data_IF_620332394771
#
_entry.id   IF_620332394771
#
_cell.length_a   1.000
_cell.length_b   1.000
_cell.length_c   1.000
_cell.angle_alpha   90.00
_cell.angle_beta   90.00
_cell.angle_gamma   90.00
#
_symmetry.space_group_name_H-M   'P 1'
#
loop_
_entity.id
_entity.type
_entity.pdbx_description
1 polymer ?
#
# COMPACT_ATOMS: atom_id res chain seq x y z
N UNK A 1 9.41 -10.10 -27.60
CA UNK A 1 7.93 -10.73 -27.67
C UNK A 1 7.36 -11.18 -29.01
N UNK A 2 7.60 -10.54 -29.87
CA UNK A 2 6.74 -11.98 -31.24
C UNK A 2 7.13 -13.00 -31.66
N UNK A 3 8.22 -13.37 -30.79
CA UNK A 3 8.23 -15.14 -31.26
C UNK A 3 7.76 -15.92 -30.21
N UNK A 4 7.32 -15.27 -28.79
CA UNK A 4 6.63 -16.52 -28.22
C UNK A 4 4.98 -15.96 -28.63
N UNK A 5 5.06 -14.88 -29.40
CA UNK A 5 3.29 -15.06 -30.06
C UNK A 5 3.12 -15.59 -30.89
N UNK A 6 4.32 -15.88 -31.99
CA UNK A 6 3.87 -16.71 -32.84
C UNK A 6 4.21 -18.29 -32.54
N UNK A 7 4.75 -18.71 -31.81
CA UNK A 7 4.39 -20.21 -31.05
C UNK A 7 3.53 -20.74 -30.49
N UNK A 8 2.96 -19.53 -29.91
CA UNK A 8 1.67 -19.54 -29.00
C UNK A 8 0.41 -19.56 -29.85
N UNK A 9 0.35 -19.08 -31.28
CA UNK A 9 -0.73 -19.06 -32.07
C UNK A 9 -0.81 -20.95 -32.59
N UNK A 10 0.11 -21.17 -32.78
CA UNK A 10 0.09 -23.46 -33.41
C UNK A 10 -0.52 -23.67 -32.62
N UNK A 11 -1.14 -23.35 -30.80
CA UNK A 11 -2.20 -24.14 -30.44
C UNK A 11 -3.00 -23.66 -30.52
N UNK A 12 -4.20 -24.43 -30.62
CA UNK A 12 -5.73 -23.98 -31.05
C UNK A 12 -6.63 -24.10 -30.09
N UNK A 13 -6.30 -23.57 -29.22
CA UNK A 13 -6.99 -23.08 -27.56
C UNK A 13 -6.65 -21.46 -27.89
N UNK A 14 -5.19 -21.46 -27.89
CA UNK A 14 -4.93 -19.74 -28.03
C UNK A 14 -5.23 -18.86 -29.24
N UNK A 15 -5.39 -19.65 -30.69
CA UNK A 15 -5.92 -19.18 -31.70
C UNK A 15 -7.22 -18.91 -31.75
N UNK A 16 -7.72 -19.60 -31.18
CA UNK A 16 -9.46 -20.21 -31.13
C UNK A 16 -9.68 -18.22 -29.69
N UNK A 17 -9.06 -18.52 -28.78
CA UNK A 17 -9.17 -17.06 -27.64
C UNK A 17 -9.05 -16.28 -28.72
N UNK A 18 -7.98 -15.68 -29.32
CA UNK A 18 -7.30 -14.54 -30.03
C UNK A 18 -8.76 -14.30 -31.03
N UNK A 19 -9.18 -15.14 -32.18
CA UNK A 19 -10.06 -14.86 -32.86
C UNK A 19 -11.88 -14.63 -32.13
N UNK A 20 -11.52 -15.05 -30.64
CA UNK A 20 -12.73 -15.06 -29.87
C UNK A 20 -12.85 -13.30 -29.62
N UNK A 21 -11.25 -13.08 -28.96
CA UNK A 21 -11.00 -11.44 -28.34
C UNK A 21 -11.01 -10.54 -29.61
N UNK A 22 -10.76 -10.93 -31.14
CA UNK A 22 -11.31 -9.69 -32.45
C UNK A 22 -12.46 -9.75 -32.37
N UNK A 23 -13.52 -10.31 -32.15
CA UNK A 23 -14.90 -9.97 -32.43
C UNK A 23 -15.78 -9.55 -30.80
N UNK A 24 -15.09 -9.86 -29.79
CA UNK A 24 -15.65 -9.63 -28.35
C UNK A 24 -15.39 -7.46 -28.63
N UNK A 25 -16.62 -6.93 -28.50
CA UNK A 25 -16.35 -5.86 -28.35
C UNK A 25 -17.27 -5.60 -26.72
N UNK A 26 -16.83 -4.79 -25.99
CA UNK A 26 -17.14 -4.46 -24.87
C UNK A 26 -18.07 -3.39 -24.57
N UNK A 27 -19.39 -3.24 -24.42
CA UNK A 27 -20.63 -2.45 -24.17
C UNK A 27 -19.68 -1.28 -23.38
N UNK A 28 -19.56 0.14 -24.03
CA UNK A 28 -18.94 1.20 -23.46
C UNK A 28 -17.90 1.78 -23.87
N UNK A 29 -16.97 0.70 -24.54
CA UNK A 29 -15.85 1.38 -25.23
C UNK A 29 -16.51 1.70 -27.40
N UNK A 30 -15.67 2.58 -27.69
CA UNK A 30 -15.82 2.59 -29.27
C UNK A 30 -15.26 1.63 -29.53
N UNK A 31 -15.52 1.45 -31.02
CA UNK A 31 -15.73 0.03 -32.22
C UNK A 31 -14.45 -0.17 -31.82
N UNK A 32 -13.41 -0.65 -31.34
CA UNK A 32 -12.27 -1.30 -31.09
C UNK A 32 -12.45 -2.70 -30.10
N UNK A 33 -11.80 -3.90 -30.77
CA UNK A 33 -11.80 -5.29 -30.73
C UNK A 33 -10.89 -5.08 -28.74
N UNK A 34 -11.48 -6.09 -28.30
CA UNK A 34 -10.24 -6.42 -27.00
C UNK A 34 -8.74 -6.59 -27.17
N UNK A 35 -8.91 -7.69 -28.61
CA UNK A 35 -7.34 -8.02 -29.14
C UNK A 35 -6.76 -6.22 -28.83
N UNK A 36 -6.97 -5.61 -29.98
CA UNK A 36 -6.25 -4.15 -29.89
C UNK A 36 -6.55 -3.36 -28.60
N UNK A 37 -7.34 -3.61 -27.82
CA UNK A 37 -6.84 -2.63 -26.54
C UNK A 37 -6.27 -3.28 -25.61
N UNK A 38 -6.07 -4.97 -25.37
CA UNK A 38 -4.90 -5.47 -24.85
C UNK A 38 -3.43 -5.07 -25.62
N UNK A 39 -3.51 -5.23 -26.88
CA UNK A 39 -1.76 -5.07 -27.87
C UNK A 39 -1.45 -3.62 -27.49
N UNK A 40 -2.67 -2.83 -27.65
CA UNK A 40 -1.85 -1.37 -26.97
C UNK A 40 -1.93 -1.13 -25.75
N UNK A 41 -2.53 -1.53 -24.78
CA UNK A 41 -2.15 -2.03 -23.30
C UNK A 41 -0.76 -2.56 -23.08
N UNK A 42 -0.33 -3.18 -23.01
CA UNK A 42 0.80 -4.13 -23.01
C UNK A 42 1.66 -3.51 -23.78
N UNK A 43 1.93 -3.18 -25.12
CA UNK A 43 2.92 -2.07 -25.67
C UNK A 43 3.06 -0.77 -25.11
N UNK A 44 1.80 0.03 -24.36
CA UNK A 44 2.11 1.15 -23.80
C UNK A 44 2.47 1.08 -22.35
N UNK A 45 2.54 -0.32 -21.83
CA UNK A 45 3.22 -0.69 -20.43
C UNK A 45 4.81 -1.16 -20.65
N UNK A 46 5.00 -1.17 -21.44
CA UNK A 46 6.22 -1.47 -22.24
C UNK A 46 7.14 -0.32 -22.46
N UNK A 47 6.56 0.75 -22.81
CA UNK A 47 7.52 2.04 -22.88
C UNK A 47 8.24 2.58 -22.02
N UNK A 48 9.60 2.44 -22.11
CA UNK A 48 10.24 3.16 -20.81
C UNK A 48 10.03 4.23 -20.52
N UNK A 49 8.82 5.41 -20.66
CA UNK A 49 8.53 6.01 -20.08
C UNK A 49 7.70 5.74 -18.44
N UNK A 50 6.79 4.68 -19.25
CA UNK A 50 5.81 3.93 -18.07
C UNK A 50 6.91 3.60 -16.92
N UNK A 51 7.55 2.72 -17.24
CA UNK A 51 8.23 1.83 -16.67
C UNK A 51 9.42 2.39 -15.58
N UNK A 52 10.03 3.59 -16.08
CA UNK A 52 11.27 4.90 -15.42
C UNK A 52 10.15 5.27 -14.67
N UNK A 53 8.92 5.38 -14.93
CA UNK A 53 8.13 6.25 -13.36
C UNK A 53 7.94 5.18 -12.79
N UNK A 54 7.38 4.29 -12.86
CA UNK A 54 6.91 3.46 -11.59
C UNK A 54 8.34 2.95 -10.75
N UNK A 55 9.34 2.43 -11.97
CA UNK A 55 10.46 2.48 -11.38
C UNK A 55 11.21 3.93 -10.09
N UNK A 56 11.00 5.30 -10.98
CA UNK A 56 11.37 6.02 -9.61
C UNK A 56 9.77 6.08 -8.40
N UNK A 57 8.92 6.26 -8.88
CA UNK A 57 8.20 5.97 -7.69
C UNK A 57 8.38 4.62 -6.32
N UNK A 58 8.56 3.54 -7.19
CA UNK A 58 9.11 2.13 -6.42
C UNK A 58 10.52 2.64 -5.53
N UNK A 59 11.32 3.57 -5.83
CA UNK A 59 12.54 3.67 -5.12
C UNK A 59 12.16 4.87 -4.21
N UNK A 60 11.44 5.21 -4.50
CA UNK A 60 10.83 6.57 -3.32
C UNK A 60 10.34 6.16 -1.96
N UNK A 61 9.00 5.22 -2.43
CA UNK A 61 8.95 4.52 -1.29
C UNK A 61 9.70 3.44 -0.57
N UNK A 62 10.84 2.61 -1.59
CA UNK A 62 11.34 2.03 -0.56
C UNK A 62 12.84 2.99 0.32
N UNK A 63 13.33 3.72 -0.16
CA UNK A 63 13.56 4.76 0.73
C UNK A 63 12.86 5.37 1.92
N UNK A 64 11.36 5.45 1.95
CA UNK A 64 10.74 5.88 3.08
C UNK A 64 10.26 4.16 3.65
N UNK A 65 10.80 3.62 3.79
CA UNK A 65 10.57 2.15 4.46
C UNK A 65 11.19 2.33 5.74
N UNK A 66 12.49 2.36 5.27
CA UNK A 66 13.30 2.22 6.67
C UNK A 66 13.69 3.38 7.87
N UNK A 67 13.30 4.52 7.08
CA UNK A 67 12.88 5.94 8.64
C UNK A 67 11.61 5.33 9.27
N UNK A 68 10.55 5.13 7.84
CA UNK A 68 9.40 4.78 8.80
C UNK A 68 9.36 3.35 9.31
N UNK A 69 9.97 2.28 9.59
CA UNK A 69 10.11 1.03 9.97
C UNK A 69 10.76 1.48 11.77
N UNK A 70 12.16 2.23 11.34
CA UNK A 70 12.42 3.28 12.87
C UNK A 70 11.65 4.01 13.57
N UNK A 71 10.95 4.87 12.79
CA UNK A 71 10.09 5.53 13.54
C UNK A 71 8.81 4.87 14.42
N UNK A 72 8.38 3.65 13.29
CA UNK A 72 7.55 3.05 14.24
C UNK A 72 7.99 1.96 15.48
N UNK A 73 9.29 1.91 14.97
CA UNK A 73 9.88 1.28 16.13
C UNK A 73 9.91 1.87 17.58
N UNK A 74 10.21 2.92 17.27
CA UNK A 74 10.50 3.91 18.54
C UNK A 74 9.46 4.37 19.02
N UNK A 75 8.02 3.98 18.56
CA UNK A 75 7.18 4.72 19.14
C UNK A 75 6.53 3.62 20.00
N UNK A 76 7.01 2.28 19.64
CA UNK A 76 6.68 0.86 20.82
C UNK A 76 6.85 1.31 21.97
N UNK A 77 7.98 1.96 22.70
CA UNK A 77 8.37 2.21 23.91
C UNK A 77 7.25 3.17 24.80
N UNK A 78 6.57 3.64 23.74
CA UNK A 78 5.36 4.63 25.14
C UNK A 78 3.85 3.62 24.41
N UNK A 79 3.81 2.52 24.14
CA UNK A 79 2.76 2.05 23.82
C UNK A 79 2.48 0.95 25.22
N UNK A 80 1.48 0.41 25.84
CA UNK A 80 1.29 -0.06 26.98
C UNK A 80 2.22 -1.33 26.91
N UNK A 81 2.45 -2.50 28.32
CA UNK A 81 3.07 -3.46 28.63
C UNK A 81 2.49 -4.26 27.04
N UNK A 82 2.84 -5.41 26.44
CA UNK A 82 2.88 -6.70 25.85
C UNK A 82 3.14 -6.11 24.00
N UNK A 83 2.75 -5.25 23.61
CA UNK A 83 3.31 -4.86 22.07
C UNK A 83 4.80 -5.48 22.04
N UNK A 84 5.55 -5.09 22.88
CA UNK A 84 6.87 -5.26 22.45
C UNK A 84 7.54 -6.76 22.18
N UNK A 85 6.70 -7.51 22.83
CA UNK A 85 7.11 -9.40 23.26
C UNK A 85 6.56 -9.97 22.08
N UNK A 86 5.33 -9.30 21.01
CA UNK A 86 4.43 -9.88 20.14
C UNK A 86 4.90 -9.36 18.76
N UNK A 87 6.17 -7.87 19.00
CA UNK A 87 6.71 -7.48 18.14
C UNK A 87 8.13 -8.52 17.87
N UNK A 88 8.84 -8.90 18.70
CA UNK A 88 9.58 -9.96 18.67
C UNK A 88 9.12 -10.82 18.15
N UNK A 89 8.17 -11.67 18.71
CA UNK A 89 7.98 -12.79 17.79
C UNK A 89 7.39 -13.03 16.45
N UNK A 90 6.93 -11.74 16.16
CA UNK A 90 6.46 -11.77 14.76
C UNK A 90 7.99 -11.05 13.96
N UNK A 91 8.86 -10.84 14.21
CA UNK A 91 10.14 -10.94 13.99
C UNK A 91 11.26 -11.68 13.63
N UNK A 92 11.23 -12.85 14.91
CA UNK A 92 11.90 -14.06 14.89
C UNK A 92 10.72 -15.02 13.86
N UNK A 93 9.69 -14.78 13.48
CA UNK A 93 8.86 -15.53 12.22
C UNK A 93 9.40 -15.46 11.27
N UNK A 94 9.66 -13.82 10.89
CA UNK A 94 9.97 -13.44 9.33
C UNK A 94 11.08 -13.63 8.79
N UNK A 95 12.48 -12.97 9.76
CA UNK A 95 14.00 -13.55 9.69
C UNK A 95 14.36 -15.12 10.05
N UNK A 96 15.29 -15.48 9.02
CA UNK A 96 16.15 -16.32 9.31
C UNK A 96 17.41 -16.36 11.11
N UNK A 97 17.15 -17.55 11.23
CA UNK A 97 17.83 -17.87 12.57
C UNK A 97 18.72 -16.61 13.12
N UNK A 98 19.82 -16.69 11.92
CA UNK A 98 21.09 -16.09 12.00
C UNK A 98 20.81 -14.82 11.82
N UNK A 99 20.47 -14.19 11.10
CA UNK A 99 19.50 -12.31 11.24
C UNK A 99 19.16 -12.16 11.91
N UNK A 100 17.90 -12.85 12.55
CA UNK A 100 17.66 -12.88 14.10
C UNK A 100 18.46 -12.27 15.13
N UNK A 101 19.21 -13.20 15.47
CA UNK A 101 20.71 -13.22 16.46
C UNK A 101 21.36 -11.86 16.34
N UNK A 102 21.78 -11.67 15.12
CA UNK A 102 22.71 -10.39 15.00
C UNK A 102 21.88 -9.06 15.22
N UNK A 103 20.27 -9.41 14.68
CA UNK A 103 19.53 -7.93 15.41
C UNK A 103 18.85 -7.44 16.77
N UNK A 104 18.87 -9.18 17.08
CA UNK A 104 17.94 -8.92 18.40
C UNK A 104 17.89 -7.75 19.11
N UNK A 105 19.48 -7.90 19.59
CA UNK A 105 19.61 -6.94 20.62
C UNK A 105 19.25 -5.09 20.62
N UNK A 106 19.75 -5.14 19.01
CA UNK A 106 19.70 -3.66 18.87
C UNK A 106 17.81 -3.23 18.94
N UNK A 107 17.28 -4.32 18.18
CA UNK A 107 15.54 -3.72 17.99
C UNK A 107 14.89 -4.26 19.50
N UNK A 108 15.46 -4.61 20.16
CA UNK A 108 15.11 -5.02 21.78
C UNK A 108 15.22 -3.42 22.53
N UNK A 109 16.89 -2.91 22.32
CA UNK A 109 17.41 -1.84 22.73
C UNK A 109 16.25 -0.37 22.19
N UNK A 110 16.10 -0.66 20.68
CA UNK A 110 14.88 0.68 20.30
C UNK A 110 13.61 0.14 20.77
N UNK A 111 12.89 -1.10 21.21
CA UNK A 111 11.77 -1.29 21.50
C UNK A 111 11.44 -0.74 23.09
N UNK A 112 12.31 -1.54 23.69
CA UNK A 112 12.27 -0.82 25.31
C UNK A 112 12.65 0.13 25.81
N UNK A 113 13.31 0.94 25.04
CA UNK A 113 13.89 2.17 25.63
C UNK A 113 13.13 3.29 25.11
N UNK A 114 12.91 4.21 25.92
CA UNK A 114 12.20 5.43 25.52
C UNK A 114 13.31 5.99 24.67
N UNK A 115 12.98 6.57 23.60
CA UNK A 115 14.29 7.92 23.12
C UNK A 115 13.27 8.81 22.13
N UNK A 116 12.96 9.97 22.61
CA UNK A 116 12.22 10.83 21.73
C UNK A 116 13.31 11.18 20.98
N UNK A 117 14.39 11.74 20.85
CA UNK A 117 15.76 12.45 19.87
C UNK A 117 15.21 11.54 19.03
N UNK A 118 15.51 10.16 18.77
CA UNK A 118 15.43 9.08 18.05
C UNK A 118 14.03 9.09 16.87
N UNK A 119 12.78 9.12 17.92
CA UNK A 119 11.63 9.34 17.59
C UNK A 119 11.29 10.29 16.62
N UNK A 120 11.53 11.77 17.25
CA UNK A 120 11.17 13.04 16.43
C UNK A 120 12.17 12.65 14.97
N UNK A 121 13.59 12.33 15.30
CA UNK A 121 14.41 12.24 14.03
C UNK A 121 13.75 11.57 13.13
N UNK A 122 13.26 10.40 13.34
CA UNK A 122 12.58 9.16 12.29
C UNK A 122 11.41 9.51 12.55
N UNK A 123 10.64 10.55 12.71
CA UNK A 123 9.31 10.94 12.21
C UNK A 123 9.47 11.86 11.22
N UNK A 124 10.64 12.95 11.21
CA UNK A 124 10.68 13.88 10.28
C UNK A 124 11.52 13.30 8.89
N UNK A 125 12.28 12.71 8.91
CA UNK A 125 12.85 11.82 8.12
C UNK A 125 12.14 11.16 7.34
N UNK A 126 11.11 9.92 8.28
CA UNK A 126 10.03 9.27 7.70
C UNK A 126 9.20 10.01 6.82
N UNK A 127 8.30 10.92 7.37
CA UNK A 127 7.71 12.25 6.53
C UNK A 127 8.53 12.86 5.42
N UNK A 128 9.46 13.13 5.61
CA UNK A 128 10.62 13.81 4.21
C UNK A 128 10.17 12.85 3.04
N UNK A 129 10.98 11.53 3.26
CA UNK A 129 10.53 10.62 2.42
C UNK A 129 9.69 10.04 1.79
N UNK A 130 8.57 9.92 2.83
CA UNK A 130 7.10 9.51 2.42
C UNK A 130 6.66 10.42 1.40
N UNK A 131 6.37 12.03 1.90
CA UNK A 131 6.09 13.19 1.09
C UNK A 131 6.80 13.20 -0.19
N UNK A 132 8.03 12.82 -0.71
CA UNK A 132 8.60 12.87 -1.83
C UNK A 132 7.98 11.73 -2.50
N UNK A 133 7.61 10.41 -1.94
CA UNK A 133 7.20 9.41 -2.83
C UNK A 133 5.38 10.51 -3.42
N UNK A 134 4.59 10.44 -2.58
CA UNK A 134 3.30 10.96 -2.84
C UNK A 134 3.15 12.30 -4.08
N UNK A 135 4.25 13.16 -3.30
CA UNK A 135 4.50 13.92 -4.82
C UNK A 135 5.03 13.76 -6.27
N UNK A 136 5.72 12.53 -6.18
CA UNK A 136 5.84 12.02 -7.37
C UNK A 136 5.15 10.93 -8.19
N UNK A 137 4.21 10.77 -7.27
CA UNK A 137 3.01 10.37 -7.82
C UNK A 137 1.96 11.37 -8.07
N UNK A 138 1.92 12.25 -7.60
CA UNK A 138 0.68 14.03 -7.81
C UNK A 138 1.48 13.90 -9.09
N UNK A 139 2.58 14.08 -9.45
CA UNK A 139 2.99 14.39 -10.72
C UNK A 139 3.07 13.84 -12.07
N UNK A 140 2.95 12.02 -11.30
CA UNK A 140 2.87 11.04 -12.29
C UNK A 140 1.04 11.44 -12.62
N UNK A 141 0.46 11.38 -11.62
CA UNK A 141 -1.20 11.64 -12.15
C UNK A 141 -1.73 12.65 -13.03
N UNK A 142 -1.17 13.65 -12.44
CA UNK A 142 -1.34 14.91 -13.46
C UNK A 142 -0.88 14.40 -15.26
N UNK A 143 0.10 14.19 -15.41
CA UNK A 143 0.97 13.46 -16.44
C UNK A 143 -0.02 12.76 -16.74
N UNK A 144 -0.41 11.72 -16.34
CA UNK A 144 -1.52 10.71 -16.93
C UNK A 144 -2.88 11.20 -17.23
N UNK A 145 -3.27 12.19 -16.78
CA UNK A 145 -4.55 13.27 -16.87
C UNK A 145 -4.51 14.23 -17.90
N UNK A 146 -3.17 14.59 -19.02
CA UNK A 146 -2.98 15.56 -19.39
C UNK A 146 -2.99 16.62 -18.88
N UNK A 147 -2.95 17.24 -17.77
CA UNK A 147 -3.01 17.98 -16.87
C UNK A 147 -1.67 18.98 -16.28
N UNK A 148 -2.01 20.06 -16.73
CA UNK A 148 -0.49 21.20 -16.54
C UNK A 148 -1.13 21.91 -15.00
N UNK A 149 0.01 21.43 -14.33
CA UNK A 149 0.31 21.80 -12.98
C UNK A 149 0.53 23.31 -12.80
N UNK A 150 -0.67 24.13 -12.49
CA UNK A 150 -0.70 25.39 -12.32
C UNK A 150 -0.24 25.84 -10.49
N UNK A 151 -0.10 25.11 -9.84
CA UNK A 151 -0.15 25.10 -8.53
C UNK A 151 1.62 26.13 -7.94
N UNK A 152 1.55 26.70 -7.33
CA UNK A 152 2.93 26.99 -7.02
C UNK A 152 3.63 25.63 -6.39
N UNK A 153 4.88 26.14 -6.31
CA UNK A 153 5.78 24.61 -5.58
C UNK A 153 5.62 24.53 -3.81
N UNK A 154 5.21 25.82 -3.14
CA UNK A 154 4.62 25.75 -1.99
C UNK A 154 3.60 25.02 -1.48
N UNK A 155 2.85 25.30 -2.29
CA UNK A 155 1.12 24.41 -2.37
C UNK A 155 1.03 23.25 -2.78
N UNK A 156 1.97 22.62 -3.58
CA UNK A 156 2.10 21.45 -4.01
C UNK A 156 2.77 20.49 -3.13
N UNK A 157 3.62 21.23 -2.00
CA UNK A 157 4.88 20.50 -1.28
C UNK A 157 3.08 20.35 0.30
N UNK A 158 2.40 21.64 0.00
CA UNK A 158 1.86 21.13 1.38
C UNK A 158 0.48 20.29 1.23
N UNK A 159 0.39 19.89 -0.06
CA UNK A 159 -1.05 19.06 -0.64
C UNK A 159 -0.26 17.55 -0.44
N UNK A 160 1.53 17.69 -0.84
CA UNK A 160 1.50 16.13 -0.74
C UNK A 160 2.05 15.99 0.59
N UNK A 161 2.77 16.74 1.70
CA UNK A 161 2.32 16.21 3.25
C UNK A 161 1.17 16.30 3.78
N UNK A 162 0.31 16.56 3.22
CA UNK A 162 -0.81 16.73 3.73
C UNK A 162 -2.12 15.23 3.68
N UNK A 163 -1.50 14.85 2.38
CA UNK A 163 -1.81 13.90 1.69
C UNK A 163 -1.06 12.38 2.45
N UNK A 164 0.06 12.49 2.35
CA UNK A 164 0.82 11.69 2.93
C UNK A 164 0.41 11.60 4.94
N UNK A 165 0.30 12.63 5.63
CA UNK A 165 -0.18 12.34 7.00
C UNK A 165 -2.13 11.78 6.92
N UNK A 166 -2.68 11.59 5.55
CA UNK A 166 -3.78 11.37 5.79
C UNK A 166 -3.77 9.80 5.32
N UNK A 167 -2.71 9.30 4.43
CA UNK A 167 -2.23 7.58 4.05
C UNK A 167 -1.77 7.13 5.56
N UNK A 168 -0.84 8.23 6.45
CA UNK A 168 -0.16 7.14 7.73
C UNK A 168 -1.40 7.14 8.46
N UNK A 169 -2.47 8.30 8.65
CA UNK A 169 -3.54 8.43 9.50
C UNK A 169 -4.57 7.04 9.56
N UNK A 170 -4.81 6.99 8.20
CA UNK A 170 -6.03 5.82 7.46
C UNK A 170 -5.26 4.21 8.09
N UNK A 171 -3.86 4.41 8.20
CA UNK A 171 -3.34 3.09 8.30
C UNK A 171 -3.55 3.26 9.73
N UNK A 172 -3.16 4.02 10.72
CA UNK A 172 -3.28 4.00 12.23
C UNK A 172 -4.72 3.06 12.50
N UNK A 173 -6.12 3.95 11.69
CA UNK A 173 -6.89 3.60 12.13
C UNK A 173 -7.56 2.05 11.74
N UNK A 174 -6.63 1.58 10.54
CA UNK A 174 -6.76 0.01 10.36
C UNK A 174 -6.60 -0.61 11.26
N UNK A 175 -5.06 -0.42 11.59
CA UNK A 175 -4.55 -0.84 12.83
C UNK A 175 -5.24 -0.87 14.26
N UNK A 176 -5.96 0.05 14.57
CA UNK A 176 -6.19 0.04 15.69
C UNK A 176 -8.19 -0.66 15.75
N UNK A 177 -8.38 -0.47 14.15
CA UNK A 177 -9.76 -1.10 13.95
C UNK A 177 -9.98 -2.38 13.80
N UNK A 178 -8.46 -3.10 13.42
CA UNK A 178 -8.16 -4.81 13.22
C UNK A 178 -8.12 -5.32 14.91
N UNK A 179 -7.20 -4.60 15.80
CA UNK A 179 -6.92 -5.11 17.32
C UNK A 179 -8.28 -4.63 17.99
N UNK A 180 -9.35 -3.80 18.07
CA UNK A 180 -10.25 -3.67 18.61
C UNK A 180 -10.80 -4.44 18.26
N UNK A 181 -11.05 -5.37 16.66
CA UNK A 181 -11.82 -6.00 16.49
C UNK A 181 -11.73 -7.50 17.26
N UNK A 182 -10.46 -8.03 17.45
CA UNK A 182 -9.45 -8.85 18.14
C UNK A 182 -10.11 -8.95 19.75
N UNK A 183 -9.88 -7.92 20.13
CA UNK A 183 -10.10 -7.77 21.57
C UNK A 183 -11.70 -7.81 22.00
N UNK A 184 -13.18 -7.35 20.79
CA UNK A 184 -14.24 -7.59 21.14
C UNK A 184 -14.33 -9.06 21.15
N UNK A 185 -13.86 -9.90 20.04
CA UNK A 185 -13.85 -11.17 19.88
C UNK A 185 -13.28 -11.96 21.19
N UNK A 186 -11.80 -11.73 21.71
CA UNK A 186 -11.37 -12.47 22.98
C UNK A 186 -12.90 -12.32 23.96
N UNK A 187 -13.04 -10.97 24.52
CA UNK A 187 -14.09 -11.09 25.41
C UNK A 187 -15.59 -11.68 25.33
N UNK A 188 -15.47 -12.10 24.10
CA UNK A 188 -16.94 -12.47 23.91
C UNK A 188 -16.89 -14.13 23.71
N UNK A 189 -15.43 -14.77 23.48
CA UNK A 189 -15.44 -15.99 23.68
C UNK A 189 -14.49 -16.53 25.28
N UNK A 190 -14.05 -15.43 25.99
CA UNK A 190 -13.75 -15.65 27.55
C UNK A 190 -14.79 -15.28 28.49
N UNK A 191 -15.60 -14.30 28.60
CA UNK A 191 -16.84 -14.12 29.50
C UNK A 191 -18.04 -14.47 29.10
N UNK A 192 -18.25 -14.45 28.06
CA UNK A 192 -19.84 -15.09 27.21
C UNK A 192 -20.04 -16.41 27.44
N UNK A 193 -18.49 -17.29 26.97
CA UNK A 193 -18.74 -18.91 26.59
C UNK A 193 -19.52 -18.86 25.07
N UNK A 194 -19.91 -18.02 24.66
CA UNK A 194 -20.02 -18.11 23.59
C UNK A 194 -19.75 -18.60 22.21
N UNK A 195 -19.66 -19.73 22.02
CA UNK A 195 -18.83 -20.22 21.04
C UNK A 195 -20.09 -20.58 19.66
N UNK A 196 -20.18 -19.33 19.13
CA UNK A 196 -20.92 -18.99 18.12
C UNK A 196 -20.10 -18.57 17.10
N UNK A 197 -20.04 -19.71 16.05
CA UNK A 197 -19.53 -19.23 14.95
C UNK A 197 -19.50 -17.65 14.56
N UNK A 198 -21.14 -17.57 14.44
CA UNK A 198 -21.89 -16.22 13.80
C UNK A 198 -21.33 -14.52 14.31
N UNK A 199 -21.12 -15.19 15.34
CA UNK A 199 -20.34 -13.78 16.24
C UNK A 199 -18.83 -13.49 15.39
N UNK A 200 -17.91 -14.18 15.44
CA UNK A 200 -17.01 -14.60 14.66
C UNK A 200 -16.92 -14.24 13.59
N UNK A 201 -17.74 -14.77 12.41
CA UNK A 201 -17.89 -14.13 10.98
C UNK A 201 -18.34 -12.92 10.86
N UNK A 202 -19.32 -11.81 11.95
CA UNK A 202 -19.86 -11.00 11.54
C UNK A 202 -19.08 -10.25 11.81
N UNK A 203 -17.88 -9.95 12.90
CA UNK A 203 -16.89 -8.69 13.37
C UNK A 203 -15.99 -9.30 12.15
N UNK A 204 -15.43 -10.64 11.61
CA UNK A 204 -14.43 -10.61 10.72
C UNK A 204 -15.05 -9.46 9.20
N UNK A 205 -16.09 -9.92 8.82
CA UNK A 205 -16.63 -9.12 7.68
C UNK A 205 -16.78 -8.00 8.24
N UNK A 206 -17.04 -7.28 8.77
CA UNK A 206 -17.36 -5.89 9.83
C UNK A 206 -16.18 -4.91 9.37
N UNK A 207 -14.94 -6.02 9.99
CA UNK A 207 -13.19 -5.39 9.87
C UNK A 207 -12.91 -5.36 8.52
N UNK A 208 -13.41 -6.14 7.82
CA UNK A 208 -13.37 -6.31 6.06
C UNK A 208 -13.62 -5.22 5.75
N UNK A 209 -14.68 -5.23 6.07
CA UNK A 209 -15.94 -4.10 4.82
C UNK A 209 -15.39 -2.61 5.72
N UNK A 210 -14.98 -2.28 6.68
CA UNK A 210 -14.70 -1.39 7.15
C UNK A 210 -13.03 -0.62 6.82
N UNK A 211 -12.31 -2.22 6.51
CA UNK A 211 -11.11 -1.88 5.77
C UNK A 211 -11.31 -1.40 4.07
N UNK A 212 -11.90 -1.71 3.48
CA UNK A 212 -12.15 -1.68 2.05
C UNK A 212 -12.91 -0.18 2.31
N UNK A 213 -13.81 -0.08 2.77
CA UNK A 213 -14.15 1.08 2.69
C UNK A 213 -13.10 2.41 2.86
N UNK A 214 -12.83 2.25 3.89
CA UNK A 214 -11.46 3.12 4.40
C UNK A 214 -10.38 3.07 3.38
N UNK A 215 -9.62 2.14 2.95
CA UNK A 215 -8.83 2.00 2.12
C UNK A 215 -9.63 2.64 0.44
N UNK A 216 -11.11 2.76 0.19
CA UNK A 216 -11.53 3.51 -0.78
C UNK A 216 -11.50 4.88 -0.57
N UNK A 217 -12.03 5.08 0.77
CA UNK A 217 -12.13 7.02 0.88
C UNK A 217 -10.10 7.20 0.87
N UNK A 218 -9.07 6.75 1.59
CA UNK A 218 -8.02 7.48 1.08
C UNK A 218 -7.54 7.38 -0.29
N UNK A 219 -8.21 6.51 -1.08
CA UNK A 219 -7.81 6.67 -2.47
C UNK A 219 -8.36 7.57 -3.01
N UNK A 220 -9.77 7.59 -2.81
CA UNK A 220 -10.46 8.50 -3.88
C UNK A 220 -10.38 9.96 -3.03
N UNK A 221 -9.44 10.55 -1.82
CA UNK A 221 -9.21 11.34 -1.73
C UNK A 221 -7.73 11.51 -2.23
N UNK A 222 -7.08 10.58 -1.98
CA UNK A 222 -5.68 10.95 -2.50
C UNK A 222 -5.59 11.69 -4.07
N UNK A 223 -6.49 10.68 -5.05
CA UNK A 223 -6.82 11.39 -6.52
C UNK A 223 -7.47 12.28 -6.83
N UNK A 224 -8.66 12.64 -6.19
CA UNK A 224 -9.59 14.06 -6.18
C UNK A 224 -8.13 14.93 -5.96
N UNK A 225 -7.41 15.28 -4.51
CA UNK A 225 -6.56 15.94 -4.14
C UNK A 225 -5.29 16.44 -5.00
N UNK A 226 -4.51 15.29 -5.52
CA UNK A 226 -3.50 14.93 -6.04
C UNK A 226 -3.64 15.37 -7.52
N UNK A 227 -4.66 15.71 -8.26
CA UNK A 227 -5.00 16.13 -9.45
C UNK A 227 -5.14 17.47 -9.37
N UNK A 228 -4.08 18.13 -10.41
CA UNK A 228 -4.05 19.95 -10.57
C UNK A 228 -5.75 20.34 -11.25
N UNK A 229 -6.48 20.48 -10.51
CA UNK A 229 -8.09 20.63 -10.98
C UNK A 229 -8.09 22.33 -10.48
#
# INVERSE_FOLDING_TARGET
MDWIHTQLLKIKLYSNFIEWTKHCVLPGFSPLPLYTVSTFFFKEIGKDELVNKASSLAYNFMLAIFPAIIFLFTLIPFLPNGFQDQLMELIALILPQQAYIAFEQTILEIVKIQNGGLLSLGFVVALFFATNGVHNLMMAFNKSSLIVENRSWVKRRIIAIVLTLIIAVSVIICIGAMTVGEIVLNIFKEELHIKDSWVFYTIQLTQWTLLGTLYFITISILYRYSQAR
#
